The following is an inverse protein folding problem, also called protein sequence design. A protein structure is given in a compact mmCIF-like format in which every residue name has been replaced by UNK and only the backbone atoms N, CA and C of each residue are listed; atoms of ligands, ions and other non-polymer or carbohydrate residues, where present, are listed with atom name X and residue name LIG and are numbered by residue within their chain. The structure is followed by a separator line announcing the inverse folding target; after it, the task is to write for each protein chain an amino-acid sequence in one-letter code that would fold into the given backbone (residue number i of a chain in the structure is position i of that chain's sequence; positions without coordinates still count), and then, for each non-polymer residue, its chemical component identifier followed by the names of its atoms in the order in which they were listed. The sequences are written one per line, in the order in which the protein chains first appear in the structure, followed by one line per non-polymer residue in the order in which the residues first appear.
data_IF_310080322567
#
_entry.id   IF_310080322567
#
_cell.length_a   1.000
_cell.length_b   1.000
_cell.length_c   1.000
_cell.angle_alpha   90.00
_cell.angle_beta   90.00
_cell.angle_gamma   90.00
#
_symmetry.space_group_name_H-M   'P 1'
#
loop_
_entity.id
_entity.type
_entity.pdbx_description
1 polymer ?
#
# COMPACT_ATOMS: atom_id res chain seq x y z
N UNK A 1 -45.91 2.53 11.71
CA UNK A 1 -44.49 1.86 11.00
C UNK A 1 -43.75 1.29 12.16
N UNK A 2 -42.93 -0.28 12.55
CA UNK A 2 -42.47 -0.47 13.60
C UNK A 2 -41.23 0.28 13.38
N UNK A 3 -41.05 0.93 14.88
CA UNK A 3 -39.79 1.17 14.87
C UNK A 3 -38.54 0.56 15.67
N UNK A 4 -37.30 1.00 14.50
CA UNK A 4 -36.15 0.27 14.58
C UNK A 4 -35.77 0.40 16.28
N UNK A 5 -36.10 -0.31 17.01
CA UNK A 5 -35.78 -0.22 18.79
C UNK A 5 -34.87 -1.31 18.86
N UNK A 6 -34.28 -1.28 19.79
CA UNK A 6 -33.15 -2.23 20.54
C UNK A 6 -34.07 -2.93 20.91
N UNK A 7 -35.50 -3.47 21.19
CA UNK A 7 -36.37 -4.19 21.90
C UNK A 7 -36.97 -5.20 20.83
N UNK A 8 -36.94 -4.84 19.61
CA UNK A 8 -37.50 -5.00 18.06
C UNK A 8 -36.21 -5.57 17.07
N UNK A 9 -34.77 -5.34 17.86
CA UNK A 9 -34.17 -5.83 16.70
C UNK A 9 -33.75 -7.04 16.84
N UNK A 10 -33.60 -7.53 15.57
CA UNK A 10 -33.39 -9.15 15.67
C UNK A 10 -31.97 -9.28 14.51
N UNK A 11 -31.21 -9.61 15.35
CA UNK A 11 -29.47 -9.47 14.50
C UNK A 11 -29.52 -10.45 13.08
N UNK A 12 -30.39 -11.36 13.24
CA UNK A 12 -30.28 -12.62 12.35
C UNK A 12 -31.12 -12.03 10.67
N UNK A 13 -32.37 -11.13 11.41
CA UNK A 13 -32.89 -10.30 10.43
C UNK A 13 -31.95 -9.43 9.40
N UNK A 14 -31.60 -8.82 10.67
CA UNK A 14 -30.81 -7.82 9.69
C UNK A 14 -28.95 -7.84 9.08
N UNK A 15 -29.04 -9.45 9.18
CA UNK A 15 -27.41 -9.97 8.67
C UNK A 15 -28.09 -10.69 7.39
N UNK A 16 -29.32 -11.11 7.01
CA UNK A 16 -30.11 -11.06 6.59
C UNK A 16 -29.98 -9.96 5.03
N UNK A 17 -30.37 -8.80 5.98
CA UNK A 17 -30.40 -7.64 4.62
C UNK A 17 -29.40 -6.87 4.46
N UNK A 18 -27.82 -6.80 5.67
CA UNK A 18 -26.98 -7.03 4.84
C UNK A 18 -26.26 -7.89 4.17
N UNK A 19 -26.45 -9.06 4.22
CA UNK A 19 -25.67 -9.78 3.03
C UNK A 19 -26.42 -9.77 2.12
N UNK A 20 -27.12 -9.58 1.82
CA UNK A 20 -28.57 -9.56 0.05
C UNK A 20 -28.77 -8.10 -0.17
N UNK A 21 -27.79 -6.85 0.05
CA UNK A 21 -27.11 -5.67 -0.28
C UNK A 21 -26.44 -5.79 -1.80
N UNK A 22 -27.41 -5.47 -2.78
CA UNK A 22 -26.57 -5.81 -4.27
C UNK A 22 -25.09 -5.05 -4.40
N UNK A 23 -24.34 -5.46 -4.50
CA UNK A 23 -23.18 -3.96 -4.95
C UNK A 23 -22.44 -4.96 -6.44
N UNK A 24 -22.33 -4.65 -7.36
CA UNK A 24 -21.91 -4.40 -8.64
C UNK A 24 -20.42 -4.89 -8.71
N UNK A 25 -19.63 -3.82 -7.64
CA UNK A 25 -18.22 -4.35 -7.98
C UNK A 25 -18.16 -5.47 -7.20
N UNK A 26 -18.94 -6.10 -6.02
CA UNK A 26 -18.43 -7.02 -5.65
C UNK A 26 -18.70 -8.83 -6.59
N UNK A 27 -19.78 -7.92 -6.86
CA UNK A 27 -20.29 -9.33 -7.87
C UNK A 27 -19.32 -9.36 -9.03
N UNK A 28 -18.95 -8.30 -9.23
CA UNK A 28 -17.97 -8.93 -11.23
C UNK A 28 -16.35 -9.21 -10.39
N UNK A 29 -16.32 -8.75 -9.02
CA UNK A 29 -14.37 -9.53 -8.09
C UNK A 29 -15.26 -11.10 -8.04
N UNK A 30 -16.26 -11.72 -7.42
CA UNK A 30 -16.66 -12.70 -7.01
C UNK A 30 -16.68 -13.84 -9.14
N UNK A 31 -17.14 -13.02 -10.05
CA UNK A 31 -17.28 -13.53 -11.09
C UNK A 31 -15.94 -13.58 -12.18
N UNK A 32 -14.99 -12.71 -11.88
CA UNK A 32 -13.52 -12.99 -12.01
C UNK A 32 -12.92 -14.26 -11.53
N UNK A 33 -13.32 -14.77 -10.47
CA UNK A 33 -12.88 -15.99 -9.35
C UNK A 33 -11.50 -15.34 -9.40
N UNK A 34 -10.87 -13.99 -8.99
CA UNK A 34 -9.55 -14.19 -8.57
C UNK A 34 -9.66 -14.10 -6.96
N UNK A 35 -10.75 -13.54 -6.37
CA UNK A 35 -11.15 -14.29 -4.85
C UNK A 35 -12.35 -15.06 -4.67
N UNK A 36 -11.81 -16.38 -3.93
CA UNK A 36 -12.50 -17.47 -3.70
C UNK A 36 -12.82 -17.96 -2.49
N UNK A 37 -13.68 -18.35 -1.90
CA UNK A 37 -14.59 -18.94 -0.59
C UNK A 37 -13.69 -19.98 -0.64
N UNK A 38 -13.19 -19.97 0.49
CA UNK A 38 -12.22 -21.64 1.16
C UNK A 38 -12.92 -21.92 2.07
N UNK A 39 -13.15 -23.43 2.29
CA UNK A 39 -13.94 -23.96 3.26
C UNK A 39 -12.71 -24.59 3.98
N UNK A 40 -11.83 -24.89 3.49
CA UNK A 40 -10.26 -25.74 4.58
C UNK A 40 -9.94 -24.37 5.78
N UNK A 41 -9.89 -23.15 5.05
CA UNK A 41 -9.36 -21.90 5.87
C UNK A 41 -10.54 -21.87 7.15
N UNK A 42 -12.25 -21.64 6.50
CA UNK A 42 -13.12 -21.50 7.24
C UNK A 42 -12.98 -22.82 8.30
N UNK A 43 -12.89 -24.14 8.26
CA UNK A 43 -12.68 -24.94 9.48
C UNK A 43 -11.40 -24.82 10.16
N UNK A 44 -10.51 -24.53 9.75
CA UNK A 44 -9.21 -24.43 10.63
C UNK A 44 -9.41 -23.56 11.15
N UNK A 45 -10.65 -22.36 11.61
CA UNK A 45 -11.00 -21.69 12.58
C UNK A 45 -12.17 -21.62 13.45
N UNK A 46 -13.14 -22.49 12.81
CA UNK A 46 -14.12 -22.37 13.12
C UNK A 46 -13.94 -23.82 14.62
N UNK A 47 -13.12 -24.71 14.44
CA UNK A 47 -13.13 -25.79 15.27
C UNK A 47 -11.94 -25.67 16.40
N UNK A 48 -11.61 -24.41 16.69
CA UNK A 48 -10.18 -24.26 17.50
C UNK A 48 -10.60 -22.55 18.01
N UNK A 49 -11.57 -22.42 19.23
CA UNK A 49 -11.52 -21.90 19.98
C UNK A 49 -10.39 -20.69 20.32
N UNK A 50 -10.66 -19.58 19.81
CA UNK A 50 -9.44 -18.79 20.77
C UNK A 50 -8.32 -18.42 19.43
N UNK A 51 -7.71 -19.23 18.34
CA UNK A 51 -7.09 -18.94 17.66
C UNK A 51 -7.03 -17.86 16.46
N UNK A 52 -6.13 -16.73 16.60
CA UNK A 52 -6.21 -15.31 15.21
C UNK A 52 -5.54 -16.02 14.37
N UNK A 53 -4.80 -17.11 14.29
CA UNK A 53 -3.68 -17.80 13.21
C UNK A 53 -3.59 -19.14 12.82
N UNK A 54 -3.43 -19.71 12.01
CA UNK A 54 -3.17 -21.12 11.37
C UNK A 54 -2.36 -21.39 10.17
N UNK A 55 -2.18 -22.53 10.88
CA UNK A 55 -0.68 -23.03 9.63
C UNK A 55 -1.37 -23.97 8.24
N UNK A 56 -1.79 -24.02 7.05
CA UNK A 56 -2.68 -24.30 6.52
C UNK A 56 -1.42 -25.56 6.07
N UNK A 57 -1.40 -26.38 5.12
CA UNK A 57 -0.79 -27.57 4.86
C UNK A 57 -1.36 -27.00 2.83
N UNK A 58 -0.25 -27.22 2.58
CA UNK A 58 -0.30 -27.14 1.23
C UNK A 58 0.31 -28.32 0.30
N UNK A 59 -0.14 -29.35 -0.81
CA UNK A 59 0.53 -30.25 -1.19
C UNK A 59 1.57 -29.35 -2.48
N UNK A 60 2.81 -29.04 -2.60
CA UNK A 60 3.34 -29.51 -3.63
C UNK A 60 3.50 -29.98 -5.05
N UNK A 61 3.85 -29.62 -5.95
CA UNK A 61 3.57 -30.34 -7.22
C UNK A 61 4.99 -31.54 -7.06
N UNK A 62 4.78 -32.52 -7.85
CA UNK A 62 5.62 -33.45 -8.54
C UNK A 62 6.89 -33.04 -8.99
N UNK A 63 8.36 -33.10 -8.20
CA UNK A 63 9.51 -32.33 -9.69
C UNK A 63 10.61 -33.67 -9.53
N UNK A 64 11.40 -33.55 -10.44
CA UNK A 64 12.28 -34.59 -10.54
C UNK A 64 12.25 -35.03 -12.34
N UNK A 65 13.69 -35.37 -12.60
CA UNK A 65 13.55 -35.61 -13.99
C UNK A 65 13.74 -37.45 -14.17
N UNK A 66 12.63 -37.58 -15.19
CA UNK A 66 12.42 -38.77 -15.59
C UNK A 66 13.95 -39.23 -15.75
N UNK A 67 14.00 -40.56 -15.38
CA UNK A 67 14.95 -41.53 -15.82
C UNK A 67 14.39 -42.76 -16.94
N UNK A 68 15.53 -42.82 -17.50
CA UNK A 68 15.52 -43.40 -18.83
C UNK A 68 15.01 -44.96 -18.36
N UNK A 69 14.00 -45.66 -18.84
CA UNK A 69 13.33 -46.81 -19.12
C UNK A 69 14.49 -47.48 -19.49
N UNK A 70 15.15 -48.64 -19.70
CA UNK A 70 16.11 -49.18 -20.52
C UNK A 70 16.04 -50.72 -19.74
N UNK A 71 15.98 -51.00 -18.40
CA UNK A 71 15.93 -52.44 -17.96
C UNK A 71 17.38 -52.47 -17.21
N UNK A 72 18.10 -51.42 -16.98
CA UNK A 72 19.57 -51.13 -16.14
C UNK A 72 19.80 -50.08 -15.70
N UNK A 73 18.91 -49.13 -15.77
CA UNK A 73 19.25 -47.84 -14.86
C UNK A 73 17.95 -47.88 -14.06
N UNK A 74 18.57 -47.77 -12.31
CA UNK A 74 17.46 -48.01 -11.34
C UNK A 74 17.01 -46.37 -11.35
N UNK A 75 15.28 -47.03 -10.97
CA UNK A 75 14.04 -46.13 -10.76
C UNK A 75 14.88 -45.03 -9.59
N UNK A 76 14.68 -43.85 -9.51
CA UNK A 76 14.87 -43.18 -8.63
C UNK A 76 13.91 -42.39 -8.35
N UNK A 77 12.95 -42.97 -6.39
CA UNK A 77 11.89 -41.77 -6.14
C UNK A 77 12.38 -40.56 -5.59
N UNK A 78 11.11 -40.25 -5.99
CA UNK A 78 10.91 -38.51 -4.84
C UNK A 78 9.80 -38.70 -4.62
N UNK A 79 10.35 -37.60 -3.11
CA UNK A 79 9.23 -37.60 -2.29
C UNK A 79 8.17 -36.57 -2.68
N UNK A 80 6.90 -36.38 -1.98
CA UNK A 80 6.42 -35.53 -2.26
C UNK A 80 6.57 -34.51 -1.30
N UNK A 81 6.64 -33.18 -1.59
CA UNK A 81 7.00 -32.38 -1.07
C UNK A 81 5.35 -31.34 -0.24
N UNK A 82 5.98 -31.03 0.73
CA UNK A 82 4.39 -30.23 1.43
C UNK A 82 5.02 -28.92 2.19
N UNK A 83 4.15 -27.76 1.93
CA UNK A 83 4.49 -26.40 1.83
C UNK A 83 3.19 -26.21 2.92
N UNK A 84 4.19 -24.93 4.00
CA UNK A 84 3.14 -24.71 5.11
C UNK A 84 2.28 -23.12 4.73
N UNK A 85 1.71 -22.77 4.61
CA UNK A 85 0.93 -21.58 4.76
C UNK A 85 0.86 -20.89 6.15
N UNK A 86 0.75 -19.85 6.28
CA UNK A 86 0.46 -19.23 7.89
C UNK A 86 -0.71 -18.41 7.18
N UNK A 87 -1.81 -18.18 7.98
CA UNK A 87 -2.95 -17.83 7.45
C UNK A 87 -3.58 -16.87 8.91
N UNK A 88 -3.74 -15.35 8.67
CA UNK A 88 -4.48 -14.93 9.98
C UNK A 88 -6.08 -14.08 9.81
N UNK A 89 -6.82 -14.36 10.51
CA UNK A 89 -8.04 -13.55 10.82
C UNK A 89 -7.80 -12.12 11.48
N UNK A 90 -8.46 -11.90 10.42
CA UNK A 90 -8.43 -10.19 10.93
C UNK A 90 -9.65 -9.57 11.23
N UNK A 91 -10.30 -9.21 12.55
CA UNK A 91 -11.10 -8.78 12.77
C UNK A 91 -11.30 -7.15 12.83
N UNK A 92 -12.28 -6.83 12.71
CA UNK A 92 -13.32 -5.57 12.59
C UNK A 92 -14.24 -5.32 13.41
N UNK A 93 -14.17 -3.92 13.86
CA UNK A 93 -15.47 -3.69 14.63
C UNK A 93 -15.78 -2.26 14.68
N UNK A 94 -16.98 -1.72 14.52
CA UNK A 94 -17.66 0.03 14.50
C UNK A 94 -18.84 -0.20 15.42
N UNK A 95 -18.91 0.74 15.83
CA UNK A 95 -20.31 1.55 16.57
C UNK A 95 -20.83 2.53 15.72
N UNK A 96 -22.00 2.50 15.58
CA UNK A 96 -22.45 3.89 14.83
C UNK A 96 -23.61 4.29 16.13
N UNK A 97 -23.76 5.18 16.14
CA UNK A 97 -24.15 6.00 17.44
C UNK A 97 -25.47 7.06 16.62
N UNK A 98 -26.78 7.18 17.12
CA UNK A 98 -27.87 8.27 16.71
C UNK A 98 -28.56 8.71 18.16
N UNK A 99 -28.45 9.78 18.14
CA UNK A 99 -29.19 10.48 19.07
C UNK A 99 -30.92 10.65 19.04
N UNK A 100 -31.70 10.71 20.16
CA UNK A 100 -32.76 10.69 20.37
C UNK A 100 -33.37 11.92 19.84
N UNK A 101 -32.96 12.61 20.11
CA UNK A 101 -33.06 14.28 19.98
C UNK A 101 -32.74 15.03 18.30
N UNK A 102 -31.89 14.17 17.66
CA UNK A 102 -31.39 14.01 16.24
C UNK A 102 -32.97 13.94 15.39
N UNK A 103 -33.46 13.02 16.01
CA UNK A 103 -34.97 12.34 15.28
C UNK A 103 -35.47 12.94 15.56
N UNK A 104 -35.99 13.80 16.89
CA UNK A 104 -37.15 14.16 16.96
C UNK A 104 -37.05 15.95 16.09
N UNK A 105 -36.21 16.26 15.94
CA UNK A 105 -35.94 17.67 14.84
C UNK A 105 -36.29 17.31 13.34
N UNK A 106 -35.55 16.29 12.92
CA UNK A 106 -35.42 16.07 11.78
C UNK A 106 -37.05 15.12 10.54
N UNK A 107 -38.42 15.38 11.95
CA UNK A 107 -39.51 14.80 11.90
C UNK A 107 -39.75 13.73 11.49
N UNK A 108 -38.51 12.71 11.90
CA UNK A 108 -38.92 11.46 11.98
C UNK A 108 -38.21 10.50 10.98
N UNK A 109 -37.34 11.43 9.87
CA UNK A 109 -36.38 10.76 9.58
C UNK A 109 -35.84 9.33 10.27
N UNK A 110 -36.10 8.36 9.90
CA UNK A 110 -35.63 7.14 10.54
C UNK A 110 -34.19 6.69 9.72
N UNK A 111 -32.77 7.20 10.59
CA UNK A 111 -31.83 7.32 10.28
C UNK A 111 -31.25 5.18 9.95
N UNK A 112 -31.94 4.50 10.87
CA UNK A 112 -32.02 3.29 10.92
C UNK A 112 -32.19 2.49 10.02
N UNK A 113 -33.93 2.99 9.27
CA UNK A 113 -34.22 2.12 8.02
C UNK A 113 -32.88 2.13 7.14
N UNK A 114 -31.80 2.79 6.99
CA UNK A 114 -31.16 2.96 5.63
C UNK A 114 -29.95 2.17 6.32
N UNK A 115 -29.80 1.60 7.41
CA UNK A 115 -28.22 1.43 8.13
C UNK A 115 -27.85 0.17 7.64
N UNK A 116 -28.97 -0.49 6.86
CA UNK A 116 -28.50 -1.70 6.77
C UNK A 116 -27.74 -2.02 5.20
N UNK A 117 -28.49 -1.25 4.26
CA UNK A 117 -27.23 -0.86 2.98
C UNK A 117 -26.03 -0.12 3.39
N UNK A 118 -25.84 1.00 4.20
CA UNK A 118 -24.50 1.71 4.34
C UNK A 118 -23.94 0.61 5.38
N UNK A 119 -24.22 -0.40 6.01
CA UNK A 119 -23.50 -1.20 6.62
C UNK A 119 -22.84 -2.42 5.81
N UNK A 120 -23.75 -2.52 4.86
CA UNK A 120 -22.76 -3.51 3.70
C UNK A 120 -21.51 -3.08 2.63
N UNK A 121 -22.11 -1.34 2.83
CA UNK A 121 -21.26 -0.77 1.61
C UNK A 121 -19.76 -0.64 2.63
N UNK A 122 -20.52 -0.29 3.88
CA UNK A 122 -18.69 -0.16 5.06
C UNK A 122 -18.13 -0.96 5.10
N UNK A 123 -18.77 -2.27 5.12
CA UNK A 123 -18.02 -3.42 5.56
C UNK A 123 -17.21 -3.82 4.71
N UNK A 124 -17.96 -3.67 2.99
CA UNK A 124 -17.25 -3.92 1.60
C UNK A 124 -16.14 -3.27 1.38
N UNK A 125 -16.29 -1.73 1.98
CA UNK A 125 -15.05 -0.88 2.05
C UNK A 125 -13.96 -1.02 2.87
N UNK A 126 -14.38 -1.78 4.27
CA UNK A 126 -13.73 -2.11 5.40
C UNK A 126 -12.08 -3.67 4.69
N UNK A 127 -13.29 -4.56 4.19
CA UNK A 127 -12.64 -5.82 3.30
C UNK A 127 -11.73 -5.81 2.38
N UNK A 128 -11.70 -4.28 1.60
CA UNK A 128 -11.53 -3.83 0.36
C UNK A 128 -9.87 -3.12 1.05
N UNK A 129 -10.11 -2.41 2.38
CA UNK A 129 -8.95 -1.70 2.23
C UNK A 129 -8.17 -2.79 3.11
N UNK A 130 -8.50 -3.78 3.69
CA UNK A 130 -7.77 -5.23 4.63
C UNK A 130 -6.98 -5.71 2.95
N UNK A 131 -7.90 -6.18 1.99
CA UNK A 131 -7.14 -6.84 0.97
C UNK A 131 -5.94 -6.10 0.44
N UNK A 132 -5.85 -4.47 0.06
CA UNK A 132 -5.12 -3.71 -0.61
C UNK A 132 -4.00 -3.25 0.48
N UNK A 133 -4.16 -3.03 1.90
CA UNK A 133 -3.18 -3.45 3.21
C UNK A 133 -2.32 -4.74 2.87
N UNK A 134 -3.00 -6.18 2.47
CA UNK A 134 -2.00 -7.49 2.56
C UNK A 134 -1.51 -7.30 1.19
N UNK A 135 -2.29 -6.86 0.23
CA UNK A 135 -1.11 -6.75 -1.06
C UNK A 135 -0.03 -5.95 -1.12
N UNK A 136 -0.31 -4.72 -0.08
CA UNK A 136 1.26 -3.88 -0.11
C UNK A 136 2.01 -4.43 1.06
N UNK A 137 1.72 -5.25 2.11
CA UNK A 137 2.17 -5.90 2.78
C UNK A 137 3.16 -7.14 1.85
N UNK A 138 2.82 -7.91 1.12
CA UNK A 138 3.60 -8.91 0.25
C UNK A 138 4.22 -8.35 -0.86
N UNK A 139 3.81 -7.15 -1.32
CA UNK A 139 4.93 -6.61 -2.52
C UNK A 139 5.96 -5.84 -1.57
N UNK A 140 6.42 -5.49 -0.27
CA UNK A 140 7.17 -4.93 0.43
C UNK A 140 7.96 -6.01 1.71
N UNK A 141 7.78 -7.09 1.35
CA UNK A 141 8.82 -8.65 1.51
C UNK A 141 9.82 -8.20 0.99
N UNK A 142 10.91 -8.10 2.20
CA UNK A 142 12.59 -8.12 2.10
C UNK A 142 13.00 -9.50 3.16
N UNK A 143 11.89 -10.05 3.69
CA UNK A 143 13.16 -10.64 4.78
C UNK A 143 13.60 -12.28 4.38
N UNK A 144 13.80 -12.81 2.80
CA UNK A 144 14.60 -13.42 2.79
C UNK A 144 14.89 -13.46 1.16
N UNK A 145 15.39 -13.91 0.66
CA UNK A 145 16.28 -13.68 -0.52
C UNK A 145 15.20 -14.55 -1.47
N UNK A 146 14.36 -15.00 -1.44
CA UNK A 146 13.12 -16.36 -2.22
C UNK A 146 11.89 -15.00 -2.17
N UNK A 147 11.89 -14.65 -0.97
CA UNK A 147 10.89 -13.36 -1.37
C UNK A 147 10.97 -12.35 -1.52
N UNK A 148 11.99 -11.75 -1.67
CA UNK A 148 12.57 -10.95 -2.41
C UNK A 148 12.52 -11.16 -4.26
N UNK A 149 12.96 -12.19 -4.33
CA UNK A 149 12.77 -12.56 -5.61
C UNK A 149 11.27 -12.06 -6.49
N UNK A 150 10.37 -12.89 -5.55
CA UNK A 150 9.21 -13.08 -5.64
C UNK A 150 8.37 -11.41 -5.84
N UNK A 151 9.10 -10.57 -5.16
CA UNK A 151 8.72 -9.35 -5.53
C UNK A 151 9.63 -8.91 -6.32
N UNK A 152 10.64 -8.79 -7.21
CA UNK A 152 10.97 -8.60 -7.62
C UNK A 152 10.55 -8.68 -9.45
N UNK A 153 10.38 -10.30 -9.55
CA UNK A 153 9.64 -10.56 -10.73
C UNK A 153 8.09 -10.52 -10.99
N UNK A 154 7.43 -10.29 -9.68
CA UNK A 154 6.33 -10.00 -10.04
C UNK A 154 5.85 -8.37 -9.34
N UNK A 155 7.15 -7.71 -9.73
CA UNK A 155 6.87 -6.24 -9.73
C UNK A 155 7.35 -5.42 -11.63
N UNK A 156 6.38 -4.78 -11.81
CA UNK A 156 6.68 -4.00 -13.30
C UNK A 156 7.11 -2.93 -12.79
N UNK A 157 7.78 -2.15 -12.86
CA UNK A 157 7.88 -0.44 -12.47
C UNK A 157 8.77 0.09 -14.06
N UNK A 158 7.57 0.93 -14.49
CA UNK A 158 7.86 1.67 -15.68
C UNK A 158 7.94 3.27 -15.33
N UNK A 159 8.23 3.60 -13.97
CA UNK A 159 8.75 4.60 -13.32
C UNK A 159 10.16 4.87 -13.52
N UNK A 160 10.95 3.51 -13.36
CA UNK A 160 12.17 3.46 -14.18
C UNK A 160 12.67 3.94 -15.69
N UNK A 161 11.92 3.71 -16.30
CA UNK A 161 12.36 4.00 -17.76
C UNK A 161 12.41 5.24 -17.73
N UNK A 162 14.12 5.59 -19.08
CA UNK A 162 14.30 6.50 -19.03
C UNK A 162 13.39 7.71 -19.92
N UNK A 163 12.32 7.13 -20.72
CA UNK A 163 11.63 8.68 -21.52
C UNK A 163 10.23 8.58 -20.72
N UNK A 164 9.58 10.09 -20.39
CA UNK A 164 8.90 9.72 -19.85
C UNK A 164 7.42 9.02 -20.31
N UNK A 165 7.05 9.24 -21.82
CA UNK A 165 6.33 8.48 -22.71
C UNK A 165 5.95 7.23 -22.21
N UNK A 166 7.13 6.39 -21.60
CA UNK A 166 7.51 5.05 -21.34
C UNK A 166 6.92 4.77 -20.53
N UNK A 167 6.73 5.57 -18.82
CA UNK A 167 6.68 5.48 -17.89
C UNK A 167 5.27 5.19 -17.83
N UNK A 168 4.42 5.79 -18.74
CA UNK A 168 2.47 5.71 -18.44
C UNK A 168 2.14 4.25 -19.50
N UNK A 169 1.28 3.77 -18.80
CA UNK A 169 0.58 2.64 -19.32
C UNK A 169 0.59 2.49 -20.41
N UNK A 170 0.34 1.36 -21.03
CA UNK A 170 0.52 0.84 -23.24
C UNK A 170 -0.30 -0.30 -22.83
N UNK A 171 -0.47 -0.49 -24.33
CA UNK A 171 -1.52 -1.58 -24.78
C UNK A 171 -0.41 -2.97 -24.32
N UNK A 172 1.08 -2.67 -24.18
CA UNK A 172 1.91 -4.34 -24.30
C UNK A 172 2.15 -4.01 -22.86
N UNK A 173 1.99 -3.10 -21.81
CA UNK A 173 2.40 -3.14 -20.49
C UNK A 173 1.71 -4.36 -19.76
N UNK A 174 0.33 -5.15 -19.99
CA UNK A 174 -0.05 -5.68 -19.14
C UNK A 174 0.41 -7.33 -19.44
N UNK A 175 0.71 -7.29 -20.93
CA UNK A 175 1.03 -8.85 -20.89
C UNK A 175 2.53 -8.82 -20.56
N UNK A 176 3.28 -7.78 -20.48
CA UNK A 176 4.99 -7.78 -20.32
C UNK A 176 4.75 -8.45 -18.77
N UNK A 177 4.12 -7.45 -18.30
CA UNK A 177 3.84 -7.45 -15.89
C UNK A 177 3.65 -9.26 -16.08
N UNK A 178 2.16 -9.36 -17.03
CA UNK A 178 1.97 -11.08 -16.85
C UNK A 178 2.84 -11.90 -16.71
N UNK A 179 3.52 -11.71 -18.01
CA UNK A 179 4.83 -12.74 -19.17
C UNK A 179 6.03 -12.66 -17.47
N UNK A 180 6.12 -11.67 -17.02
CA UNK A 180 7.70 -11.36 -16.51
C UNK A 180 7.04 -12.22 -15.09
N UNK A 181 5.80 -12.05 -14.22
CA UNK A 181 5.45 -13.15 -13.36
C UNK A 181 5.31 -13.93 -13.42
N UNK A 182 4.49 -14.67 -13.74
CA UNK A 182 4.02 -16.54 -14.32
C UNK A 182 4.58 -17.22 -15.76
N UNK A 183 4.94 -16.37 -16.31
CA UNK A 183 5.27 -17.04 -18.19
C UNK A 183 3.98 -17.68 -18.75
N UNK A 184 4.43 -18.76 -18.98
CA UNK A 184 3.60 -19.58 -19.38
C UNK A 184 2.25 -19.69 -18.92
N UNK A 185 1.94 -19.89 -17.68
CA UNK A 185 0.54 -18.90 -16.50
C UNK A 185 0.16 -17.89 -16.82
N UNK A 186 0.53 -17.13 -17.65
CA UNK A 186 -0.41 -15.73 -17.75
C UNK A 186 -1.70 -15.75 -18.32
N UNK A 187 -2.52 -17.16 -18.90
CA UNK A 187 -3.57 -16.81 -18.71
C UNK A 187 -4.35 -16.86 -17.23
N UNK A 188 -3.91 -17.28 -16.40
CA UNK A 188 -4.45 -17.01 -15.42
C UNK A 188 -5.15 -15.52 -14.44
N UNK A 189 -4.81 -15.03 -15.16
CA UNK A 189 -4.91 -13.67 -14.67
C UNK A 189 -6.29 -13.19 -15.12
N UNK A 190 -7.31 -12.88 -14.27
CA UNK A 190 -8.62 -12.31 -14.78
C UNK A 190 -8.84 -10.99 -14.21
N UNK A 191 -8.32 -10.51 -13.13
CA UNK A 191 -9.10 -9.48 -12.44
C UNK A 191 -7.72 -8.17 -12.72
N UNK A 192 -8.02 -6.92 -12.67
CA UNK A 192 -7.63 -5.91 -12.56
C UNK A 192 -7.91 -4.90 -11.62
N UNK A 193 -7.05 -4.01 -10.45
CA UNK A 193 -7.53 -3.03 -9.87
C UNK A 193 -6.66 -2.32 -9.96
N UNK A 194 -7.19 -1.01 -10.71
CA UNK A 194 -5.96 0.31 -11.02
C UNK A 194 -6.78 1.67 -10.30
N UNK A 195 -6.33 2.28 -10.36
CA UNK A 195 -6.88 4.13 -9.78
C UNK A 195 -7.06 4.28 -11.29
N UNK A 196 -8.25 5.73 -10.85
CA UNK A 196 -8.95 6.13 -11.67
C UNK A 196 -8.25 6.77 -12.86
N UNK A 197 -7.07 7.37 -12.67
CA UNK A 197 -5.79 8.02 -13.55
C UNK A 197 -5.54 7.37 -14.01
N UNK A 198 -5.18 5.89 -14.01
CA UNK A 198 -4.98 5.41 -14.94
C UNK A 198 -5.70 4.99 -16.06
N UNK A 199 -6.72 4.62 -15.07
CA UNK A 199 -8.24 3.99 -16.47
C UNK A 199 -8.27 5.44 -17.65
N UNK A 200 -8.22 6.53 -16.76
CA UNK A 200 -8.99 7.43 -17.76
C UNK A 200 -7.37 7.51 -18.90
N UNK A 201 -6.30 7.22 -18.84
CA UNK A 201 -5.43 7.35 -19.75
C UNK A 201 -5.89 5.89 -20.46
N UNK A 202 -6.30 4.82 -20.48
CA UNK A 202 -6.45 3.37 -20.94
C UNK A 202 -7.47 3.98 -22.01
N UNK A 203 -8.51 4.67 -21.06
CA UNK A 203 -9.67 4.83 -21.70
C UNK A 203 -9.38 5.92 -23.55
N UNK A 204 -8.29 7.16 -22.74
CA UNK A 204 -8.00 7.64 -23.54
C UNK A 204 -7.21 7.27 -25.07
N UNK A 205 -6.60 5.96 -24.67
CA UNK A 205 -6.11 5.47 -25.43
C UNK A 205 -7.07 4.11 -26.28
N UNK A 206 -8.30 4.48 -25.54
CA UNK A 206 -9.04 3.51 -26.59
C UNK A 206 -8.82 1.71 -26.06
N UNK A 207 -8.17 1.25 -25.00
CA UNK A 207 -8.10 0.19 -24.56
C UNK A 207 -9.15 -0.18 -23.61
N UNK A 208 -10.06 0.94 -22.86
CA UNK A 208 -10.47 -0.29 -21.95
C UNK A 208 -11.86 -0.03 -22.52
N UNK A 209 -12.48 -1.28 -22.72
CA UNK A 209 -14.11 -1.52 -23.09
C UNK A 209 -15.01 -1.72 -22.01
N UNK A 210 -16.03 -0.71 -21.69
CA UNK A 210 -16.97 -0.64 -20.65
C UNK A 210 -17.77 -1.73 -20.78
N UNK A 211 -18.29 -2.50 -19.76
CA UNK A 211 -19.50 -3.94 -20.35
C UNK A 211 -20.63 -2.98 -20.70
N UNK A 212 -21.69 -3.33 -21.42
CA UNK A 212 -23.05 -3.08 -21.78
C UNK A 212 -24.01 -3.37 -20.75
N UNK A 213 -24.72 -2.40 -20.29
CA UNK A 213 -26.02 -3.04 -19.80
C UNK A 213 -27.48 -2.80 -20.90
N UNK A 214 -28.31 -3.79 -21.27
CA UNK A 214 -29.16 -3.39 -21.80
C UNK A 214 -30.70 -3.40 -21.01
N UNK A 215 -30.87 -1.87 -20.72
CA UNK A 215 -32.59 -1.86 -19.70
C UNK A 215 -33.96 -2.43 -20.52
N UNK A 216 -34.19 -2.91 -19.65
CA UNK A 216 -35.44 -4.00 -20.21
C UNK A 216 -36.63 -2.97 -21.16
N UNK A 217 -35.93 -1.48 -21.52
CA UNK A 217 -36.92 -0.85 -22.42
C UNK A 217 -36.01 -0.66 -23.42
N UNK A 218 -34.85 -1.37 -23.48
CA UNK A 218 -33.55 -1.64 -24.79
C UNK A 218 -32.84 -0.81 -24.97
N UNK A 219 -32.72 0.31 -23.83
CA UNK A 219 -31.55 1.39 -23.71
C UNK A 219 -30.14 0.65 -22.95
N UNK A 220 -29.33 0.31 -24.16
CA UNK A 220 -27.86 0.04 -23.72
C UNK A 220 -27.05 1.46 -22.67
N UNK A 221 -26.79 1.02 -21.45
CA UNK A 221 -25.78 1.87 -20.46
C UNK A 221 -24.55 1.05 -20.87
N UNK A 222 -23.17 2.39 -20.55
CA UNK A 222 -22.04 1.71 -19.66
C UNK A 222 -22.02 1.65 -18.51
N UNK A 223 -21.60 0.21 -18.00
CA UNK A 223 -21.54 -0.06 -16.56
C UNK A 223 -20.25 0.57 -16.41
N UNK A 224 -19.77 1.06 -14.61
CA UNK A 224 -18.65 1.81 -14.67
C UNK A 224 -17.68 0.44 -14.13
N UNK A 225 -17.56 -0.71 -14.99
CA UNK A 225 -17.19 -2.09 -15.17
C UNK A 225 -15.96 -1.87 -16.50
N UNK A 226 -14.92 -2.13 -16.73
CA UNK A 226 -14.27 -2.18 -17.79
C UNK A 226 -13.72 -3.69 -18.05
N UNK A 227 -13.32 -4.12 -19.13
CA UNK A 227 -12.13 -5.29 -19.13
C UNK A 227 -10.74 -4.48 -20.37
N UNK A 228 -10.07 -4.85 -19.48
CA UNK A 228 -8.42 -4.55 -20.38
C UNK A 228 -8.04 -5.79 -20.55
N UNK A 229 -7.91 -6.17 -22.12
CA UNK A 229 -7.48 -7.51 -22.66
C UNK A 229 -7.89 -8.52 -22.10
N UNK A 230 -9.19 -8.82 -22.18
CA UNK A 230 -10.43 -9.85 -21.72
C UNK A 230 -10.00 -9.65 -19.85
N UNK A 231 -9.51 -8.85 -18.96
CA UNK A 231 -9.28 -8.93 -17.54
C UNK A 231 -10.21 -7.84 -17.30
N UNK A 232 -11.40 -8.16 -15.87
CA UNK A 232 -11.66 -7.82 -16.07
C UNK A 232 -11.44 -6.09 -14.97
N UNK A 233 -11.89 -4.99 -15.04
CA UNK A 233 -10.95 -3.40 -14.03
C UNK A 233 -12.10 -3.47 -13.53
N UNK A 234 -11.39 -3.16 -12.24
CA UNK A 234 -12.41 -2.62 -11.10
C UNK A 234 -11.45 -1.08 -11.02
N UNK A 235 -12.18 0.14 -10.95
CA UNK A 235 -11.43 1.09 -10.51
C UNK A 235 -11.96 1.68 -9.17
N UNK A 236 -10.49 2.12 -8.49
CA UNK A 236 -10.55 2.40 -7.06
C UNK A 236 -9.31 3.10 -6.61
N UNK A 237 -9.51 4.53 -6.48
CA UNK A 237 -8.91 5.64 -5.86
C UNK A 237 -8.32 5.39 -4.28
N UNK A 238 -8.54 4.37 -3.73
CA UNK A 238 -8.07 4.10 -2.45
C UNK A 238 -6.68 2.85 -3.18
N UNK A 239 -6.90 3.04 -3.87
CA UNK A 239 -5.24 2.57 -4.17
C UNK A 239 -3.76 3.11 -3.96
N UNK A 240 -2.90 2.32 -3.60
CA UNK A 240 -1.56 2.92 -3.10
C UNK A 240 -0.80 3.86 -4.35
N UNK A 241 -1.20 5.31 -3.77
CA UNK A 241 0.22 6.13 -4.81
C UNK A 241 1.18 6.80 -4.19
N UNK A 242 1.96 6.90 -4.57
CA UNK A 242 3.52 7.36 -4.37
C UNK A 242 3.98 8.42 -4.87
N UNK A 243 4.48 9.67 -4.10
CA UNK A 243 4.64 10.85 -4.58
C UNK A 243 6.04 10.80 -5.22
N UNK A 244 6.85 11.23 -5.90
CA UNK A 244 8.22 11.06 -6.30
C UNK A 244 8.79 12.52 -6.87
N UNK A 245 10.32 13.11 -6.88
CA UNK A 245 10.53 13.86 -7.81
C UNK A 245 11.13 13.54 -8.81
N UNK A 246 10.64 14.03 -9.76
CA UNK A 246 10.83 13.93 -11.27
C UNK A 246 11.66 14.55 -11.52
N UNK A 247 11.78 16.08 -11.55
CA UNK A 247 13.31 16.89 -11.64
C UNK A 247 13.48 17.07 -10.40
N UNK A 248 14.63 17.14 -10.29
CA UNK A 248 15.26 17.40 -8.70
C UNK A 248 15.47 18.98 -8.38
N UNK A 249 14.84 19.88 -7.54
CA UNK A 249 14.81 21.35 -7.13
C UNK A 249 16.65 21.59 -7.17
N UNK A 250 17.12 22.52 -7.54
CA UNK A 250 18.34 23.01 -7.30
C UNK A 250 18.24 24.24 -7.14
N UNK A 251 19.02 24.49 -6.00
CA UNK A 251 18.89 25.82 -5.27
C UNK A 251 20.98 26.40 -5.59
N UNK A 252 20.92 27.46 -5.11
CA UNK A 252 21.85 27.81 -4.86
C UNK A 252 22.20 29.39 -3.92
N UNK A 253 23.71 29.30 -3.16
CA UNK A 253 23.49 29.90 -1.84
C UNK A 253 25.20 30.35 -2.41
N UNK A 254 25.44 31.53 -3.17
CA UNK A 254 26.69 32.17 -3.21
C UNK A 254 27.06 33.56 -1.76
N UNK A 255 28.10 33.15 -1.16
CA UNK A 255 28.99 34.01 -0.34
C UNK A 255 29.30 34.90 -1.32
N UNK A 256 28.42 35.94 -1.01
CA UNK A 256 28.91 37.40 -1.68
C UNK A 256 30.18 38.56 -0.56
N UNK A 257 29.59 38.54 0.61
CA UNK A 257 30.44 38.80 1.65
C UNK A 257 30.80 37.82 3.02
N UNK A 258 31.71 37.87 3.42
CA UNK A 258 32.78 36.83 4.58
C UNK A 258 31.20 37.84 5.95
N UNK A 259 31.38 36.63 6.55
CA UNK A 259 30.73 36.84 7.95
C UNK A 259 32.06 37.20 8.70
N UNK A 260 31.20 37.49 9.60
CA UNK A 260 32.20 37.44 11.22
C UNK A 260 31.91 37.10 12.75
N UNK A 261 32.44 36.70 13.78
CA UNK A 261 31.57 36.16 14.45
C UNK A 261 30.09 36.57 14.86
N UNK A 262 29.23 35.91 15.75
CA UNK A 262 27.73 36.47 15.83
C UNK A 262 26.93 36.76 14.82
N UNK A 263 27.73 36.84 13.34
CA UNK A 263 26.68 36.30 12.41
C UNK A 263 25.41 35.86 12.28
N UNK A 264 24.53 35.60 11.83
CA UNK A 264 23.69 34.58 11.78
C UNK A 264 23.04 34.31 10.63
N UNK A 265 22.30 33.18 10.34
CA UNK A 265 22.17 32.64 9.27
C UNK A 265 21.07 31.56 9.04
N UNK A 266 20.05 31.47 8.56
CA UNK A 266 18.78 30.52 8.67
C UNK A 266 19.06 29.73 7.21
N UNK A 267 19.83 28.61 7.42
CA UNK A 267 19.14 27.54 5.91
C UNK A 267 18.56 25.93 5.88
N UNK A 268 16.91 26.30 5.10
CA UNK A 268 16.39 25.14 5.34
C UNK A 268 15.37 25.45 7.24
N UNK A 269 15.29 26.43 7.29
CA UNK A 269 14.22 26.85 8.91
C UNK A 269 15.75 26.22 9.71
N UNK A 270 17.07 25.76 9.41
CA UNK A 270 17.69 25.90 10.77
C UNK A 270 18.85 27.11 10.72
N UNK A 271 18.90 27.49 12.04
CA UNK A 271 19.40 28.83 12.87
C UNK A 271 21.30 28.09 12.86
N UNK A 272 22.15 28.82 12.29
CA UNK A 272 23.41 28.91 12.02
C UNK A 272 23.93 29.85 12.53
N UNK A 273 25.25 30.35 13.47
CA UNK A 273 25.89 31.57 13.72
C UNK A 273 27.21 31.19 13.24
N UNK A 274 28.02 32.10 12.95
CA UNK A 274 29.77 32.45 12.96
C UNK A 274 30.30 32.53 14.28
N UNK A 275 31.05 31.39 14.55
CA UNK A 275 31.76 31.27 15.70
C UNK A 275 33.66 32.04 15.79
N UNK A 276 34.07 32.71 16.24
CA UNK A 276 35.52 33.26 15.94
C UNK A 276 36.72 31.66 15.72
N UNK A 277 37.75 32.02 14.90
CA UNK A 277 38.22 30.60 14.60
C UNK A 277 39.31 30.09 15.76
N UNK A 278 38.87 28.60 15.64
CA UNK A 278 39.31 27.42 16.69
C UNK A 278 38.19 27.44 17.72
N UNK A 279 36.97 28.21 17.84
CA UNK A 279 36.21 27.87 18.27
C UNK A 279 35.49 26.02 18.50
N UNK A 280 35.47 25.87 19.18
CA UNK A 280 34.34 24.04 18.84
C UNK A 280 33.24 24.68 18.63
N UNK A 281 32.74 23.46 17.27
CA UNK A 281 31.40 23.88 16.76
C UNK A 281 30.61 22.96 17.36
N UNK A 282 29.44 23.83 17.34
CA UNK A 282 28.03 22.90 17.89
C UNK A 282 27.25 22.55 16.68
N UNK A 283 26.27 21.46 16.87
CA UNK A 283 25.42 21.85 16.33
C UNK A 283 24.51 22.56 15.16
N UNK A 284 24.35 23.91 15.53
CA UNK A 284 24.15 25.31 15.25
C UNK A 284 25.45 25.93 14.72
N UNK A 285 26.49 26.10 15.43
CA UNK A 285 27.46 26.71 15.21
C UNK A 285 28.90 26.80 14.01
N UNK A 286 29.32 27.27 13.46
CA UNK A 286 30.38 26.89 12.33
C UNK A 286 31.65 27.92 12.66
N UNK A 287 33.00 27.67 12.91
CA UNK A 287 33.60 28.08 13.05
C UNK A 287 34.56 29.08 11.61
N UNK A 288 34.68 30.49 12.14
CA UNK A 288 35.00 30.82 10.76
C UNK A 288 36.68 30.53 10.23
N UNK A 289 36.94 30.31 9.47
CA UNK A 289 38.32 28.99 8.68
C UNK A 289 39.08 30.11 9.02
N UNK A 290 40.20 29.35 9.17
CA UNK A 290 41.64 30.44 9.32
C UNK A 290 42.00 30.81 7.92
N UNK A 291 42.53 31.99 7.87
CA UNK A 291 42.50 33.14 6.53
C UNK A 291 41.08 32.92 5.77
N UNK A 292 40.19 33.61 6.39
CA UNK A 292 38.85 33.10 5.67
C UNK A 292 39.06 33.62 4.60
N UNK A 293 38.03 33.67 3.26
CA UNK A 293 37.56 33.93 2.35
C UNK A 293 36.40 33.61 2.17
N UNK A 294 35.37 34.10 0.85
CA UNK A 294 34.01 34.17 0.40
C UNK A 294 33.67 32.27 0.19
N UNK A 295 35.26 31.72 -0.45
CA UNK A 295 35.17 30.18 -0.99
C UNK A 295 35.19 29.74 0.69
N UNK A 296 36.52 29.71 1.09
CA UNK A 296 36.02 28.86 2.28
C UNK A 296 34.93 28.89 3.20
N UNK A 297 34.31 29.84 3.50
CA UNK A 297 33.54 29.88 4.48
C UNK A 297 32.31 29.08 3.52
N UNK A 298 32.14 29.43 2.67
CA UNK A 298 30.94 28.88 1.65
C UNK A 298 31.30 27.15 2.08
N UNK A 299 32.05 26.36 1.82
CA UNK A 299 33.09 24.71 2.31
C UNK A 299 32.56 24.69 3.76
N UNK A 300 32.48 25.55 4.64
CA UNK A 300 32.45 25.33 6.00
C UNK A 300 31.36 24.89 6.23
N UNK A 301 30.20 25.94 5.72
CA UNK A 301 28.66 25.78 5.61
C UNK A 301 27.94 24.39 4.85
N UNK A 302 29.03 23.84 3.84
CA UNK A 302 28.43 22.96 2.99
C UNK A 302 28.90 21.84 3.95
N UNK A 303 29.95 22.10 4.74
CA UNK A 303 30.28 20.73 5.47
C UNK A 303 29.75 20.57 6.36
N UNK A 304 29.20 21.65 6.84
CA UNK A 304 28.34 21.23 8.16
C UNK A 304 27.13 21.07 7.78
N UNK A 305 26.31 21.72 6.81
CA UNK A 305 25.03 21.03 6.40
C UNK A 305 25.20 19.13 5.79
N UNK A 306 26.38 19.42 5.54
CA UNK A 306 25.95 18.15 4.34
C UNK A 306 26.14 16.92 5.98
N UNK A 307 26.77 17.23 7.28
CA UNK A 307 27.01 16.81 8.11
C UNK A 307 25.58 16.16 9.40
N UNK A 308 24.72 17.13 8.46
CA UNK A 308 23.07 16.78 9.41
C UNK A 308 22.19 15.41 8.31
N UNK A 309 22.32 14.29 9.56
CA UNK A 309 21.57 13.60 8.59
C UNK A 309 19.78 13.58 8.74
N UNK A 310 19.27 14.53 9.53
CA UNK A 310 17.71 14.29 9.65
C UNK A 310 17.33 16.05 9.52
N UNK A 311 16.33 16.10 9.54
CA UNK A 311 14.99 17.17 9.51
C UNK A 311 15.39 17.84 7.61
N UNK A 312 14.80 18.96 7.17
CA UNK A 312 14.85 19.62 6.29
C UNK A 312 15.98 20.13 5.61
N UNK A 313 17.47 20.39 6.15
CA UNK A 313 18.73 20.27 5.58
C UNK A 313 19.25 18.59 5.02
N UNK A 314 18.19 17.62 5.46
CA UNK A 314 18.96 16.47 4.78
C UNK A 314 17.97 16.01 3.69
N UNK A 315 17.09 16.71 3.50
CA UNK A 315 16.04 16.16 2.17
C UNK A 315 17.45 17.03 0.77
N UNK A 316 18.26 17.76 0.89
CA UNK A 316 19.25 17.81 -0.21
C UNK A 316 20.73 17.44 -0.07
N UNK A 317 21.42 17.06 -1.17
CA UNK A 317 22.16 16.86 -1.16
C UNK A 317 23.30 18.39 -1.41
N UNK A 318 23.97 18.49 -0.63
CA UNK A 318 25.17 19.78 -0.70
C UNK A 318 26.41 19.82 -1.41
N UNK A 319 26.97 20.23 -2.37
CA UNK A 319 28.44 20.76 -3.11
C UNK A 319 28.54 21.99 -3.33
N UNK A 320 29.44 22.44 -3.20
CA UNK A 320 30.32 23.54 -3.68
C UNK A 320 31.40 23.68 -4.68
N UNK A 321 30.91 24.89 -5.31
CA UNK A 321 31.68 25.51 -6.11
C UNK A 321 32.64 27.06 -5.82
N UNK A 322 33.74 27.05 -5.51
CA UNK A 322 33.93 28.15 -5.10
C UNK A 322 33.49 29.09 -3.91
N UNK A 323 33.11 30.17 -4.49
CA UNK A 323 32.04 30.80 -3.46
C UNK A 323 29.94 30.01 -3.25
N UNK A 324 30.04 29.22 -3.93
CA UNK A 324 28.68 28.92 -4.37
C UNK A 324 28.20 27.56 -3.82
N UNK A 325 27.46 27.45 -3.09
CA UNK A 325 27.21 25.84 -2.34
C UNK A 325 25.39 25.61 -3.40
N UNK A 326 25.72 24.67 -3.76
CA UNK A 326 24.54 24.12 -4.64
C UNK A 326 23.41 23.18 -3.61
N UNK A 327 22.52 23.52 -3.66
CA UNK A 327 21.43 22.20 -2.86
C UNK A 327 20.65 22.00 -4.14
N UNK A 328 20.92 20.26 -3.73
CA UNK A 328 20.34 19.69 -5.17
C UNK A 328 19.05 18.59 -4.00
N UNK A 329 17.84 18.63 -4.61
CA UNK A 329 17.05 18.15 -3.66
C UNK A 329 16.99 16.48 -3.81
N UNK A 330 16.74 15.75 -2.92
CA UNK A 330 16.92 13.87 -3.31
C UNK A 330 15.05 13.56 -3.83
N UNK A 331 15.51 12.76 -4.23
CA UNK A 331 14.66 12.18 -5.24
C UNK A 331 13.59 11.59 -4.57
N UNK A 332 14.02 11.18 -3.34
CA UNK A 332 12.91 10.69 -2.60
C UNK A 332 12.49 11.96 -1.41
N UNK A 333 12.45 13.13 -1.21
CA UNK A 333 12.20 14.13 -0.38
C UNK A 333 11.19 15.34 -1.04
N UNK A 334 10.16 14.37 -1.13
CA UNK A 334 8.84 15.26 -2.11
C UNK A 334 8.51 16.59 -1.13
N UNK A 335 8.57 17.60 -1.77
CA UNK A 335 8.17 19.00 -0.50
C UNK A 335 9.16 19.59 -0.03
N UNK A 336 10.02 19.35 -0.60
CA UNK A 336 11.21 19.81 0.41
C UNK A 336 11.75 21.49 -0.56
N UNK A 337 11.48 22.07 -0.12
CA UNK A 337 12.52 23.82 -0.35
C UNK A 337 13.06 23.88 0.25
N UNK A 338 14.48 24.71 -0.34
CA UNK A 338 15.53 24.97 0.47
C UNK A 338 15.35 26.71 0.23
N UNK A 339 15.54 27.29 1.53
CA UNK A 339 15.80 29.09 1.63
C UNK A 339 16.98 28.96 2.27
N UNK A 340 17.27 30.33 2.34
CA UNK A 340 18.32 30.85 3.03
C UNK A 340 17.86 32.36 3.78
N UNK A 341 18.14 33.03 4.53
CA UNK A 341 17.79 34.09 5.02
C UNK A 341 18.91 34.49 6.18
N UNK A 342 19.61 35.45 5.90
CA UNK A 342 20.80 36.29 6.63
C UNK A 342 20.11 37.20 7.35
N UNK A 343 20.50 37.60 8.59
CA UNK A 343 19.83 38.66 9.81
C UNK A 343 20.41 39.71 9.08
N UNK A 344 19.46 40.80 9.45
CA UNK A 344 19.54 41.98 9.14
C UNK A 344 20.60 43.08 9.37
N UNK A 345 21.29 42.52 10.54
CA UNK A 345 22.37 43.22 11.20
C UNK A 345 23.52 42.49 11.30
N UNK A 346 23.62 41.05 10.25
CA UNK A 346 24.85 40.63 10.16
C UNK A 346 25.44 41.23 8.96
N UNK A 347 26.75 41.10 8.94
CA UNK A 347 27.73 41.58 7.94
C UNK A 347 27.35 40.41 6.97
N UNK A 348 27.38 39.37 7.48
CA UNK A 348 27.78 37.80 5.99
C UNK A 348 26.69 38.36 4.99
N UNK A 349 26.55 38.22 3.96
CA UNK A 349 25.76 38.23 3.13
C UNK A 349 25.80 37.56 1.94
N UNK A 350 24.90 36.59 1.23
CA UNK A 350 24.36 35.61 0.82
C UNK A 350 23.28 36.03 -0.77
N UNK A 351 23.71 35.47 -1.94
CA UNK A 351 23.02 35.34 -3.20
C UNK A 351 22.14 34.53 -2.91
N UNK A 352 20.91 34.06 -3.07
CA UNK A 352 20.07 33.11 -3.00
C UNK A 352 18.98 32.79 -4.55
N UNK A 353 19.61 31.96 -4.90
CA UNK A 353 18.53 31.42 -6.15
C UNK A 353 18.06 30.06 -6.59
N UNK A 354 17.00 30.09 -6.57
CA UNK A 354 15.88 28.66 -6.75
C UNK A 354 16.26 28.47 -8.52
N UNK A 355 17.61 27.46 -8.96
CA UNK A 355 17.82 27.33 -10.08
C UNK A 355 17.24 27.05 -10.94
N UNK A 356 17.38 25.81 -10.63
CA UNK A 356 15.83 25.00 -11.28
C UNK A 356 14.49 24.65 -10.30
N UNK A 357 13.21 24.65 -10.99
CA UNK A 357 11.87 24.39 -9.88
C UNK A 357 11.85 22.57 -9.99
N UNK A 358 11.57 22.55 -8.92
CA UNK A 358 10.93 20.79 -8.97
C UNK A 358 10.17 20.17 -9.06
N UNK A 359 10.25 19.04 -10.12
CA UNK A 359 9.29 18.89 -10.69
C UNK A 359 8.63 17.56 -9.77
N UNK A 360 7.52 17.59 -9.45
CA UNK A 360 6.88 16.11 -8.56
C UNK A 360 6.12 15.36 -9.16
N UNK A 361 5.93 14.26 -9.37
CA UNK A 361 5.00 13.60 -10.13
C UNK A 361 4.45 11.78 -9.46
N UNK A 362 3.19 11.73 -9.25
CA UNK A 362 2.31 11.25 -8.69
C UNK A 362 2.60 9.49 -9.25
N UNK A 363 3.10 8.30 -8.66
CA UNK A 363 3.23 7.16 -9.51
C UNK A 363 2.10 6.31 -8.79
N UNK A 364 1.32 5.57 -9.28
CA UNK A 364 -0.01 4.89 -9.50
C UNK A 364 0.34 3.06 -9.35
N UNK A 365 -0.36 2.68 -8.56
CA UNK A 365 -0.37 1.44 -8.26
C UNK A 365 -1.31 0.48 -8.81
N UNK A 366 -1.07 -0.81 -9.80
CA UNK A 366 -1.84 -1.29 -10.73
C UNK A 366 -1.52 -3.02 -10.36
N UNK A 367 -2.69 -3.70 -8.99
CA UNK A 367 -2.67 -4.99 -9.08
C UNK A 367 -3.42 -5.43 -9.98
N UNK A 368 -2.82 -6.78 -10.54
CA UNK A 368 -3.28 -7.45 -11.82
C UNK A 368 -3.52 -9.00 -10.71
N UNK A 369 -4.54 -9.87 -10.38
CA UNK A 369 -4.69 -10.87 -9.98
C UNK A 369 -5.15 -11.76 -10.58
N UNK A 370 -5.04 -12.97 -10.46
CA UNK A 370 -5.51 -14.13 -11.39
C UNK A 370 -6.59 -15.53 -10.46
N UNK A 371 -6.77 -16.15 -11.46
CA UNK A 371 -7.95 -16.94 -10.72
C UNK A 371 -7.56 -17.26 -9.64
N UNK A 372 -7.72 -17.81 -8.52
CA UNK A 372 -7.91 -18.41 -7.36
C UNK A 372 -6.42 -17.78 -6.29
N UNK A 373 -5.81 -16.44 -6.58
CA UNK A 373 -4.87 -15.74 -6.29
C UNK A 373 -5.24 -15.45 -4.48
N UNK A 374 -6.29 -15.52 -4.51
CA UNK A 374 -6.43 -14.62 -2.86
C UNK A 374 -7.81 -16.11 -2.58
N UNK A 375 -7.97 -16.45 -1.43
CA UNK A 375 -8.60 -17.40 -0.82
C UNK A 375 -9.10 -16.89 0.53
N UNK A 376 -10.71 -16.61 0.38
CA UNK A 376 -11.69 -15.99 1.48
C UNK A 376 -12.06 -16.72 2.40
N UNK A 377 -12.29 -16.06 3.53
CA UNK A 377 -12.95 -17.19 4.70
C UNK A 377 -13.81 -15.83 5.71
N UNK A 378 -14.96 -16.62 5.40
CA UNK A 378 -16.14 -15.73 6.21
C UNK A 378 -15.57 -16.64 7.99
N UNK A 379 -15.40 -15.99 9.29
CA UNK A 379 -15.30 -16.53 10.44
C UNK A 379 -16.38 -16.05 11.50
N UNK A 380 -17.14 -16.97 11.26
CA UNK A 380 -18.54 -15.76 12.43
C UNK A 380 -18.09 -15.94 13.48
N UNK A 381 -18.39 -14.92 14.01
CA UNK A 381 -18.82 -14.26 15.44
C UNK A 381 -20.05 -14.82 15.92
N UNK A 382 -20.15 -14.55 17.25
CA UNK A 382 -20.78 -14.97 18.29
C UNK A 382 -22.36 -13.97 17.71
N UNK A 383 -21.50 -12.68 18.49
CA UNK A 383 -22.69 -11.52 17.92
C UNK A 383 -22.18 -10.51 17.05
N UNK A 384 -22.69 -10.83 15.55
CA UNK A 384 -22.09 -9.82 14.50
C UNK A 384 -22.09 -8.74 14.50
N UNK A 385 -23.77 -8.47 15.09
CA UNK A 385 -24.48 -7.16 15.09
C UNK A 385 -25.24 -6.86 16.49
N UNK A 386 -24.85 -6.43 16.80
CA UNK A 386 -25.91 -5.46 18.09
C UNK A 386 -25.96 -4.27 18.25
N UNK A 387 -27.21 -3.97 19.27
CA UNK A 387 -27.67 -2.76 19.31
C UNK A 387 -28.00 -2.39 20.89
N UNK A 388 -27.66 -1.61 21.07
CA UNK A 388 -27.29 -0.84 22.66
C UNK A 388 -28.21 0.30 22.81
N UNK A 389 -29.30 0.25 24.05
CA UNK A 389 -29.43 1.90 23.96
C UNK A 389 -29.51 2.39 24.96
N UNK A 390 -28.97 3.57 25.14
CA UNK A 390 -28.74 4.21 26.71
C UNK A 390 -29.78 5.44 26.91
N UNK A 391 -30.55 5.49 27.43
CA UNK A 391 -31.63 6.26 27.84
C UNK A 391 -30.59 7.69 28.32
N UNK A 392 -29.88 7.24 29.36
CA UNK A 392 -29.29 8.46 30.39
C UNK A 392 -28.43 9.86 29.48
N UNK A 393 -27.91 9.10 28.08
CA UNK A 393 -26.58 10.00 27.54
C UNK A 393 -27.64 10.50 26.69
N UNK A 394 -27.27 11.67 26.58
CA UNK A 394 -27.97 12.95 25.78
C UNK A 394 -29.40 12.96 25.20
N UNK A 395 -30.17 12.72 26.32
CA UNK A 395 -31.41 12.30 26.25
C UNK A 395 -31.96 11.07 25.19
N UNK A 396 -31.12 10.04 25.66
CA UNK A 396 -31.54 8.49 24.75
C UNK A 396 -30.15 8.87 23.68
N UNK A 397 -29.37 7.74 23.44
CA UNK A 397 -28.59 7.58 22.47
C UNK A 397 -28.94 6.17 22.06
N UNK A 398 -28.76 5.73 20.71
CA UNK A 398 -29.17 4.00 19.97
C UNK A 398 -27.71 3.50 19.37
N UNK A 399 -26.77 2.96 19.82
CA UNK A 399 -26.05 2.28 19.16
C UNK A 399 -25.80 1.22 18.35
N UNK A 400 -25.51 0.73 17.17
CA UNK A 400 -25.25 -0.44 16.36
C UNK A 400 -23.65 -0.60 16.48
N UNK A 401 -23.70 -1.91 17.23
CA UNK A 401 -22.47 -2.59 17.04
C UNK A 401 -22.73 -3.55 16.04
N UNK A 402 -21.19 -2.97 15.15
CA UNK A 402 -21.02 -4.20 13.97
C UNK A 402 -19.60 -4.76 14.37
N UNK A 403 -19.29 -6.16 13.84
CA UNK A 403 -18.29 -6.96 14.37
C UNK A 403 -18.00 -7.82 13.29
N UNK A 404 -17.20 -8.02 12.73
CA UNK A 404 -16.86 -8.94 11.16
C UNK A 404 -15.27 -9.16 11.65
N UNK A 405 -15.61 -10.72 11.25
CA UNK A 405 -14.19 -11.68 10.99
C UNK A 405 -13.69 -12.21 10.07
N UNK A 406 -12.96 -11.77 9.21
CA UNK A 406 -12.28 -12.42 7.98
C UNK A 406 -10.79 -12.84 7.72
N UNK A 407 -10.58 -13.74 6.78
CA UNK A 407 -9.91 -14.15 6.47
C UNK A 407 -9.24 -14.14 4.99
N UNK A 408 -8.29 -13.35 4.26
CA UNK A 408 -8.12 -13.33 3.31
C UNK A 408 -6.48 -13.99 3.28
N UNK A 409 -6.46 -15.04 2.46
CA UNK A 409 -5.00 -16.11 2.08
C UNK A 409 -4.57 -16.17 0.75
N UNK A 410 -3.63 -14.92 0.84
CA UNK A 410 -2.68 -14.96 -0.63
C UNK A 410 -2.07 -16.32 -0.94
N UNK A 411 -2.41 -17.01 -2.36
CA UNK A 411 -2.02 -17.87 -2.27
C UNK A 411 -0.22 -18.14 -2.74
N UNK A 412 0.42 -19.29 -1.69
CA UNK A 412 1.66 -19.42 -1.90
C UNK A 412 2.30 -18.27 -1.17
N UNK A 413 1.81 -17.25 -0.69
CA UNK A 413 2.28 -16.72 0.19
C UNK A 413 1.63 -16.64 1.95
N UNK A 414 2.97 -16.48 2.99
CA UNK A 414 2.36 -16.66 4.24
C UNK A 414 2.58 -15.78 4.82
N UNK A 415 1.63 -15.44 6.08
CA UNK A 415 1.66 -14.15 6.93
C UNK A 415 2.52 -15.16 8.28
N UNK A 416 3.43 -14.54 8.44
CA UNK A 416 4.54 -14.70 9.68
C UNK A 416 4.78 -14.45 11.16
N UNK A 417 3.54 -13.48 10.92
CA UNK A 417 3.11 -13.00 12.57
C UNK A 417 4.58 -12.58 13.17
N UNK A 418 5.82 -12.12 12.12
CA UNK A 418 7.12 -11.95 13.01
C UNK A 418 6.76 -9.98 13.89
N UNK A 419 6.19 -9.59 13.18
CA UNK A 419 6.12 -8.51 13.57
C UNK A 419 4.74 -7.63 14.37
N UNK A 420 3.57 -8.21 14.74
CA UNK A 420 2.60 -8.44 14.88
C UNK A 420 2.51 -7.99 16.54
N UNK A 421 1.79 -7.30 17.25
CA UNK A 421 1.83 -6.77 18.28
C UNK A 421 0.52 -7.03 18.59
N UNK A 422 -0.56 -6.78 18.12
CA UNK A 422 -2.09 -6.76 18.88
C UNK A 422 -2.29 -8.34 17.99
N UNK A 423 -3.46 -9.09 19.06
CA UNK A 423 -3.90 -10.27 18.75
C UNK A 423 -4.84 -10.04 17.39
N UNK A 424 -5.51 -9.00 16.72
CA UNK A 424 -5.53 -9.12 15.40
C UNK A 424 -4.79 -8.37 14.64
N UNK A 425 -4.28 -8.72 13.20
CA UNK A 425 -3.35 -7.83 12.88
C UNK A 425 -4.30 -6.32 12.40
N UNK A 426 -3.68 -5.27 12.71
CA UNK A 426 -4.31 -4.14 12.07
C UNK A 426 -3.39 -4.09 10.92
N UNK A 427 -4.50 -2.66 10.00
CA UNK A 427 -3.90 -2.73 8.52
C UNK A 427 -2.97 -2.14 8.17
N UNK A 428 -1.70 -1.29 9.23
CA UNK A 428 -0.50 -1.01 9.40
C UNK A 428 0.68 -1.77 9.50
N UNK A 429 0.19 -3.56 10.03
CA UNK A 429 0.64 -4.47 10.46
C UNK A 429 0.80 -5.36 9.40
N UNK A 430 -0.59 -5.08 8.72
CA UNK A 430 -0.71 -5.94 7.69
C UNK A 430 0.27 -5.83 6.00
N UNK A 431 0.41 -4.34 5.99
CA UNK A 431 1.39 -3.47 5.72
C UNK A 431 2.86 -3.62 5.45
N UNK A 432 3.35 -4.13 6.56
CA UNK A 432 4.44 -4.67 6.73
C UNK A 432 5.12 -5.80 6.25
N UNK A 433 6.21 -5.89 5.35
CA UNK A 433 6.90 -6.37 4.44
C UNK A 433 7.11 -7.61 5.05
N UNK A 434 7.63 -7.61 6.72
CA UNK A 434 8.60 -8.36 7.64
C UNK A 434 7.18 -9.86 7.94
N UNK A 435 6.02 -9.25 7.72
CA UNK A 435 5.30 -10.08 8.63
C UNK A 435 4.92 -10.86 7.26
N UNK A 436 5.45 -11.08 5.95
CA UNK A 436 4.54 -11.97 4.92
C UNK A 436 6.12 -12.66 4.62
N UNK A 437 5.90 -13.79 3.89
CA UNK A 437 7.32 -14.72 3.76
C UNK A 437 6.27 -15.53 2.48
N UNK A 438 7.48 -15.55 1.73
CA UNK A 438 6.79 -16.60 0.48
C UNK A 438 6.62 -17.92 0.98
N UNK A 439 5.62 -19.08 0.91
CA UNK A 439 5.14 -20.45 1.08
C UNK A 439 6.77 -21.15 1.21
N UNK A 440 7.06 -22.10 2.04
CA UNK A 440 8.14 -22.91 2.85
C UNK A 440 8.12 -24.21 3.08
N UNK A 441 8.46 -25.20 2.97
CA UNK A 441 8.78 -26.45 3.73
C UNK A 441 8.33 -26.39 4.84
N UNK A 442 9.03 -25.24 5.68
CA UNK A 442 8.75 -25.28 7.34
C UNK A 442 10.32 -25.75 7.99
N UNK A 443 11.56 -26.33 7.03
CA UNK A 443 12.18 -26.60 7.52
C UNK A 443 13.13 -25.35 8.22
N UNK A 444 13.88 -26.25 9.79
CA UNK A 444 14.36 -25.12 10.06
C UNK A 444 15.48 -24.60 10.01
N UNK A 445 16.70 -25.33 8.95
CA UNK A 445 17.27 -24.98 8.46
C UNK A 445 17.00 -24.39 7.16
N UNK A 446 17.91 -23.18 7.28
CA UNK A 446 17.68 -22.32 6.34
C UNK A 446 17.94 -22.89 4.62
N UNK A 447 19.07 -23.63 4.72
CA UNK A 447 19.58 -24.14 3.49
C UNK A 447 19.10 -25.61 2.97
N UNK A 448 18.31 -26.26 3.85
CA UNK A 448 17.47 -27.37 3.36
C UNK A 448 16.10 -26.74 3.11
N UNK A 449 15.56 -25.55 3.15
CA UNK A 449 14.36 -24.64 2.81
C UNK A 449 13.81 -24.76 1.59
N UNK A 450 12.94 -25.76 0.80
CA UNK A 450 12.09 -25.20 -0.39
C UNK A 450 11.30 -24.43 -0.40
N UNK A 451 11.24 -23.61 -1.40
CA UNK A 451 10.03 -22.89 -1.46
C UNK A 451 9.44 -22.90 -2.28
N UNK A 452 8.13 -22.39 -2.35
CA UNK A 452 6.91 -22.53 -3.72
C UNK A 452 7.31 -22.07 -5.29
N UNK A 453 7.39 -22.17 -5.91
CA UNK A 453 7.75 -21.54 -7.49
C UNK A 453 7.09 -20.46 -7.17
N UNK A 454 7.54 -19.31 -7.41
CA UNK A 454 6.63 -17.68 -7.86
C UNK A 454 5.81 -17.96 -8.78
N UNK A 455 6.10 -18.80 -10.45
CA UNK A 455 5.49 -18.16 -11.27
C UNK A 455 4.18 -19.34 -10.88
N UNK A 456 3.76 -19.98 -10.14
CA UNK A 456 2.69 -20.56 -9.97
C UNK A 456 1.87 -19.64 -9.12
N UNK A 457 2.20 -18.44 -8.52
CA UNK A 457 1.35 -17.12 -7.82
C UNK A 457 0.71 -16.19 -9.13
N UNK A 458 -0.22 -16.08 -9.08
CA UNK A 458 -1.00 -15.51 -9.93
C UNK A 458 -1.13 -13.57 -9.63
N UNK A 459 -0.59 -13.06 -8.68
CA UNK A 459 -0.23 -11.81 -8.06
C UNK A 459 0.66 -11.12 -8.94
N UNK A 460 0.18 -9.87 -9.63
CA UNK A 460 1.47 -8.73 -9.85
C UNK A 460 1.27 -7.62 -9.93
N UNK A 461 1.89 -7.00 -9.50
CA UNK A 461 2.15 -5.20 -9.58
C UNK A 461 2.41 -4.34 -10.66
N UNK A 462 1.71 -3.43 -11.07
CA UNK A 462 2.86 -2.48 -11.90
C UNK A 462 2.35 -0.94 -11.29
N UNK A 463 3.54 -0.03 -11.35
CA UNK A 463 3.82 0.80 -10.77
C UNK A 463 4.25 2.14 -11.99
N UNK A 464 3.19 2.81 -12.35
CA UNK A 464 3.58 3.36 -13.55
C UNK A 464 2.88 5.05 -13.28
N UNK A 465 3.28 6.21 -13.78
CA UNK A 465 2.90 7.59 -13.53
C UNK A 465 1.07 7.32 -14.46
N UNK A 466 0.31 8.13 -14.38
CA UNK A 466 -0.74 8.15 -14.68
C UNK A 466 -0.88 8.86 -16.04
#
# INVERSE_FOLDING_TARGET
MAKFDSKSFNPNVFKYAVDHVENLRKNEIVKSKAIIPDADIQDAFTGKAGTGYATIVMNGLLEGDAVNYDGETNITATSTKTFEQGVVVVGRAKGFVERQFSKDITAGVDFMQNVASQTADYLYQVDQDTLLAELQGIFSMSADAKSLEFVTQHTTDLTTNAQDADKVISATTLNSATKKACGANKSKFSLVFMHSEVATNLENLNLLNYLKYTDPQGVQRDLSIGTWNGKIVVVDDYLPTTQTVSTQGVYTIQVTTQGVATDKFTICGQEFEWVANGTTETASTIAIPSSSTAAKQASAIKDKLAAVTSGPIADFTWTVSSDTITATQKTTSVGARCTCVVDSDATFAVTFANGTPAVEVTNYTTYVLGNGSIKYADISTDVPYEMYRDPASHGGEDTLYVRSRKCFAPFGLSYTKRVQSTNSPTNAELKNGANWALVSTGEFDASERAYLNHKLIPICRIISRG
#
